data_IF_794390238436
#
_entry.id   IF_794390238436
#
_cell.length_a   1.000
_cell.length_b   1.000
_cell.length_c   1.000
_cell.angle_alpha   90.00
_cell.angle_beta   90.00
_cell.angle_gamma   90.00
#
_symmetry.space_group_name_H-M   'P 1'
#
loop_
_entity.id
_entity.type
_entity.pdbx_description
1 polymer ?
#
# COMPACT_ATOMS: atom_id res chain seq x y z
N UNK A 1 -38.18 -2.07 0.04
CA UNK A 1 -37.26 -2.16 -0.57
C UNK A 1 -35.94 -1.07 -0.67
N UNK A 2 -34.96 -1.00 0.04
CA UNK A 2 -33.73 0.04 0.07
C UNK A 2 -33.34 0.06 -1.46
N UNK A 3 -33.47 1.13 -2.23
CA UNK A 3 -32.86 1.33 -3.21
C UNK A 3 -31.31 1.76 -3.14
N UNK A 4 -29.97 1.28 -3.95
CA UNK A 4 -28.71 1.89 -3.74
C UNK A 4 -28.77 2.54 -5.19
N UNK A 5 -27.63 3.67 -5.25
CA UNK A 5 -27.27 4.42 -6.41
C UNK A 5 -26.20 3.06 -6.90
N UNK A 6 -25.84 3.10 -8.03
CA UNK A 6 -25.13 1.70 -8.87
C UNK A 6 -24.07 2.08 -8.09
N UNK A 7 -23.23 3.67 -8.41
CA UNK A 7 -21.97 3.99 -8.02
C UNK A 7 -21.55 3.81 -6.78
N UNK A 8 -22.49 3.45 -5.88
CA UNK A 8 -22.17 3.09 -4.35
C UNK A 8 -22.24 1.70 -4.08
N UNK A 9 -22.35 1.12 -5.09
CA UNK A 9 -22.68 -0.47 -5.19
C UNK A 9 -21.38 -1.25 -5.65
N UNK A 10 -21.52 -0.60 -7.29
CA UNK A 10 -20.08 -1.15 -7.77
C UNK A 10 -19.29 0.15 -7.76
N UNK A 11 -17.85 -0.16 -6.97
CA UNK A 11 -16.66 1.04 -6.97
C UNK A 11 -15.59 0.50 -7.32
N UNK A 12 -15.39 0.46 -9.13
CA UNK A 12 -14.10 0.35 -9.84
C UNK A 12 -12.88 0.55 -9.23
N UNK A 13 -12.19 -0.66 -9.22
CA UNK A 13 -10.87 0.05 -8.24
C UNK A 13 -11.05 0.37 -6.90
N UNK A 14 -12.01 0.74 -6.08
CA UNK A 14 -11.80 1.29 -4.77
C UNK A 14 -12.73 0.46 -3.93
N UNK A 15 -12.29 0.71 -2.30
CA UNK A 15 -12.90 -0.19 -1.73
C UNK A 15 -14.03 -0.59 -1.70
N UNK A 16 -14.67 -1.58 -1.73
CA UNK A 16 -16.52 -2.60 -1.72
C UNK A 16 -16.87 -1.93 -0.05
N UNK A 17 -18.01 -1.12 -0.19
CA UNK A 17 -18.23 -0.47 1.08
C UNK A 17 -20.20 -0.97 1.26
N UNK A 18 -20.86 -1.48 0.48
CA UNK A 18 -22.24 -2.29 0.34
C UNK A 18 -21.77 -3.52 0.08
N UNK A 19 -20.45 -4.21 -0.70
CA UNK A 19 -20.73 -5.54 -1.03
C UNK A 19 -19.70 -6.27 -0.43
N UNK A 20 -18.80 -5.67 0.64
CA UNK A 20 -17.83 -6.50 0.86
C UNK A 20 -18.47 -8.06 2.84
N UNK A 21 -17.78 -8.97 1.83
CA UNK A 21 -18.59 -9.99 2.60
C UNK A 21 -16.97 -10.54 3.48
N UNK A 22 -17.09 -10.57 5.34
CA UNK A 22 -15.80 -10.54 5.49
C UNK A 22 -15.98 -12.23 5.51
N UNK A 23 -14.38 -12.81 5.82
CA UNK A 23 -14.33 -14.15 5.94
C UNK A 23 -14.10 -14.95 7.17
N UNK A 24 -15.29 -14.61 8.03
CA UNK A 24 -15.46 -14.43 9.61
C UNK A 24 -15.15 -16.05 10.09
N UNK A 25 -14.97 -17.22 9.00
CA UNK A 25 -15.34 -18.41 9.06
C UNK A 25 -13.82 -19.06 9.22
N UNK A 26 -13.27 -18.26 8.72
CA UNK A 26 -11.40 -18.71 8.94
C UNK A 26 -10.56 -17.68 9.22
N UNK A 27 -11.70 -16.59 9.90
CA UNK A 27 -10.97 -15.49 10.82
C UNK A 27 -9.66 -14.36 10.27
N UNK A 28 -9.61 -14.36 9.17
CA UNK A 28 -8.72 -14.08 8.28
C UNK A 28 -8.04 -12.43 8.28
N UNK A 29 -9.49 -11.99 8.31
CA UNK A 29 -8.75 -10.46 9.27
C UNK A 29 -8.33 -10.28 10.04
N UNK A 30 -8.67 -11.00 11.03
CA UNK A 30 -8.14 -11.05 12.85
C UNK A 30 -6.70 -11.77 12.56
N UNK A 31 -6.63 -12.47 12.03
CA UNK A 31 -5.14 -12.77 12.09
C UNK A 31 -4.30 -12.22 10.54
N UNK A 32 -4.72 -11.61 9.75
CA UNK A 32 -4.09 -10.52 9.14
C UNK A 32 -3.75 -9.39 10.82
N UNK A 33 -4.86 -8.74 10.98
CA UNK A 33 -4.63 -7.64 12.29
C UNK A 33 -3.44 -8.41 13.38
N UNK A 34 -3.51 -9.09 13.57
CA UNK A 34 -2.55 -9.72 14.60
C UNK A 34 -1.16 -9.99 14.15
N UNK A 35 -0.78 -9.95 12.91
CA UNK A 35 0.09 -10.32 12.08
C UNK A 35 0.84 -8.82 11.84
N UNK A 36 -0.27 -7.92 11.53
CA UNK A 36 0.42 -6.01 11.93
C UNK A 36 1.15 -5.78 12.71
N UNK A 37 0.39 -5.77 14.13
CA UNK A 37 0.38 -5.59 15.58
C UNK A 37 1.50 -5.84 15.92
N UNK A 38 2.17 -6.82 15.34
CA UNK A 38 3.31 -7.20 15.44
C UNK A 38 4.57 -6.95 14.63
N UNK A 39 4.93 -5.72 15.19
CA UNK A 39 6.04 -4.94 14.22
C UNK A 39 7.17 -5.99 13.87
N UNK A 40 7.91 -5.75 12.79
CA UNK A 40 9.13 -6.06 12.58
C UNK A 40 9.21 -7.63 11.19
N UNK A 41 8.24 -7.59 10.88
CA UNK A 41 7.56 -8.57 9.48
C UNK A 41 6.68 -8.70 8.59
N UNK A 42 7.61 -9.81 7.82
CA UNK A 42 7.40 -9.58 6.67
C UNK A 42 6.10 -10.61 6.32
N UNK A 43 5.17 -10.13 5.65
CA UNK A 43 3.97 -10.69 5.41
C UNK A 43 3.44 -11.04 3.64
N UNK A 44 2.95 -12.51 3.41
CA UNK A 44 2.87 -12.83 2.73
C UNK A 44 1.71 -13.13 2.24
N UNK A 45 0.50 -12.35 1.51
CA UNK A 45 -0.52 -12.43 1.41
C UNK A 45 -0.81 -12.96 -0.20
N UNK A 46 -0.99 -14.75 -0.36
CA UNK A 46 -1.20 -15.19 -1.18
C UNK A 46 -2.28 -15.67 -1.45
N UNK A 47 -2.52 -16.21 -3.24
CA UNK A 47 -4.03 -16.65 -3.70
C UNK A 47 -4.18 -15.73 -5.18
N UNK A 48 -5.16 -16.40 -5.75
CA UNK A 48 -5.37 -16.80 -6.97
C UNK A 48 -5.90 -15.15 -7.54
N UNK A 49 -6.16 -14.28 -8.89
CA UNK A 49 -6.66 -13.24 -9.16
C UNK A 49 -7.96 -13.27 -8.62
N UNK A 50 -8.19 -11.83 -8.85
CA UNK A 50 -9.83 -11.96 -8.08
C UNK A 50 -10.23 -12.48 -6.48
N UNK A 51 -9.67 -13.34 -5.95
CA UNK A 51 -9.71 -13.46 -4.79
C UNK A 51 -9.53 -12.22 -2.95
N UNK A 52 -9.74 -10.95 -4.00
CA UNK A 52 -9.83 -10.29 -2.84
C UNK A 52 -8.82 -9.94 -2.11
N UNK A 53 -7.39 -10.20 -2.90
CA UNK A 53 -6.26 -10.03 -1.63
C UNK A 53 -5.97 -8.64 -1.34
N UNK A 54 -6.30 -8.19 -2.33
CA UNK A 54 -5.99 -6.32 -2.40
C UNK A 54 -6.60 -5.25 -1.66
N UNK A 55 -8.41 -5.84 -1.25
CA UNK A 55 -9.32 -5.52 -0.85
C UNK A 55 -9.07 -5.87 0.81
N UNK A 56 -8.54 -7.30 1.09
CA UNK A 56 -8.39 -7.23 2.31
C UNK A 56 -7.35 -6.80 2.88
N UNK A 57 -6.24 -6.36 2.49
CA UNK A 57 -5.32 -5.53 2.83
C UNK A 57 -5.43 -4.43 2.99
N UNK A 58 -6.21 -3.90 1.85
CA UNK A 58 -6.92 -2.12 2.68
C UNK A 58 -7.52 -2.48 3.18
N UNK A 59 -8.66 -3.15 3.61
CA UNK A 59 -9.34 -3.11 4.61
C UNK A 59 -8.45 -3.59 6.49
N UNK A 60 -7.36 -3.19 6.59
CA UNK A 60 -6.37 -3.52 7.84
C UNK A 60 -5.31 -2.45 7.72
N UNK A 61 -4.94 -2.11 6.54
CA UNK A 61 -3.68 -1.02 6.04
C UNK A 61 -4.06 -0.33 4.89
N UNK A 62 -5.45 1.01 4.96
CA UNK A 62 -6.13 1.46 4.71
C UNK A 62 -4.95 2.14 3.38
N UNK A 63 -5.09 3.09 2.37
CA UNK A 63 -4.88 3.36 1.59
C UNK A 63 -4.91 4.89 1.72
N UNK A 64 -5.83 4.95 2.03
CA UNK A 64 -6.10 6.70 2.25
C UNK A 64 -5.96 7.39 3.66
N UNK A 65 -5.20 6.80 4.43
CA UNK A 65 -4.27 7.23 5.81
C UNK A 65 -3.37 7.37 5.30
N UNK A 66 -3.18 8.78 5.16
CA UNK A 66 -1.58 9.54 4.38
C UNK A 66 -0.41 9.53 5.25
N UNK A 67 -0.86 9.00 6.58
CA UNK A 67 0.69 9.12 7.81
C UNK A 67 1.22 8.21 7.63
N UNK A 68 0.54 6.94 7.80
CA UNK A 68 1.04 5.36 8.21
C UNK A 68 1.48 4.92 7.18
N UNK A 69 0.80 4.40 5.76
CA UNK A 69 1.27 3.45 5.03
C UNK A 69 1.96 3.91 3.53
N UNK A 70 2.67 3.05 3.32
CA UNK A 70 3.08 3.34 2.07
C UNK A 70 2.63 2.16 0.88
N UNK A 71 2.00 2.41 -0.25
CA UNK A 71 1.43 1.38 -1.20
C UNK A 71 1.95 1.70 -2.02
N UNK A 72 2.69 0.60 -2.41
CA UNK A 72 3.77 0.29 -3.56
C UNK A 72 2.87 -0.94 -4.60
N UNK A 73 2.06 -0.50 -5.87
CA UNK A 73 1.73 -1.71 -7.16
C UNK A 73 2.51 -1.75 -8.03
N UNK A 74 3.23 -3.38 -7.73
CA UNK A 74 4.10 -4.10 -8.19
C UNK A 74 4.39 -4.18 -10.05
N UNK A 75 2.74 -3.83 -10.46
CA UNK A 75 2.84 -2.97 -11.92
C UNK A 75 4.04 -1.82 -12.27
N UNK A 76 4.27 -1.25 -11.55
CA UNK A 76 5.00 0.12 -11.70
C UNK A 76 6.71 0.07 -11.76
N UNK A 77 7.00 -1.36 -11.00
CA UNK A 77 8.57 -1.24 -10.97
C UNK A 77 8.77 -2.26 -11.98
N UNK A 78 9.76 -1.52 -12.71
CA UNK A 78 10.81 -2.48 -13.88
C UNK A 78 11.88 -2.95 -13.50
N UNK A 79 12.39 -1.77 -12.74
CA UNK A 79 14.19 -2.30 -11.71
C UNK A 79 14.02 -2.03 -10.15
N UNK A 80 15.12 -2.11 -9.55
CA UNK A 80 15.33 -2.02 -8.31
C UNK A 80 15.26 -0.62 -7.81
N UNK A 81 16.06 0.16 -8.72
CA UNK A 81 15.75 1.30 -8.66
C UNK A 81 14.81 2.25 -8.72
N UNK A 82 14.20 2.22 -9.19
CA UNK A 82 12.55 2.66 -9.64
C UNK A 82 11.67 2.46 -8.03
N UNK A 83 12.04 1.33 -7.47
CA UNK A 83 11.16 0.77 -6.02
C UNK A 83 11.62 2.10 -4.87
N UNK A 84 12.94 1.39 -5.56
CA UNK A 84 13.62 2.52 -3.74
C UNK A 84 13.37 4.24 -3.94
N UNK A 85 13.57 4.38 -5.10
CA UNK A 85 13.08 6.09 -5.45
C UNK A 85 11.88 6.56 -5.30
N UNK A 86 10.65 5.11 -5.58
CA UNK A 86 9.41 5.56 -5.23
C UNK A 86 9.09 5.28 -3.74
N UNK A 87 9.45 5.02 -2.88
CA UNK A 87 9.86 4.76 -1.35
C UNK A 87 10.12 6.15 -0.97
N UNK A 88 11.47 6.73 -1.38
CA UNK A 88 12.21 7.72 -1.09
C UNK A 88 11.35 9.33 -1.43
N UNK A 89 10.59 9.41 -2.34
CA UNK A 89 9.49 9.97 -2.86
C UNK A 89 8.31 9.95 -1.75
N UNK A 90 7.72 8.63 -1.34
CA UNK A 90 6.71 8.87 -0.77
C UNK A 90 7.05 9.38 0.60
N UNK A 91 7.79 9.22 1.12
CA UNK A 91 8.72 9.59 2.06
C UNK A 91 9.37 11.47 2.17
N UNK A 92 9.11 12.16 1.04
CA UNK A 92 9.42 13.22 1.19
C UNK A 92 10.66 13.62 0.81
N UNK A 93 11.31 12.38 0.49
CA UNK A 93 12.72 12.38 1.00
C UNK A 93 13.77 13.34 0.19
N UNK A 94 14.96 13.24 0.11
CA UNK A 94 15.61 13.73 -0.63
C UNK A 94 16.40 13.12 -1.99
N UNK A 95 16.14 13.30 -3.23
CA UNK A 95 16.41 12.39 -4.22
C UNK A 95 17.73 12.69 -4.93
N UNK A 96 18.45 13.90 -4.37
CA UNK A 96 19.78 14.55 -5.10
C UNK A 96 20.64 14.93 -4.39
N UNK A 97 22.04 15.17 -3.64
CA UNK A 97 22.80 15.71 -2.74
C UNK A 97 23.71 15.88 -3.67
N UNK A 98 24.03 17.57 -3.64
CA UNK A 98 24.96 18.37 -5.13
C UNK A 98 25.96 18.63 -3.79
N UNK A 99 27.04 18.07 -3.58
CA UNK A 99 28.32 18.78 -3.06
C UNK A 99 29.35 19.06 -3.90
N UNK A 100 29.62 20.67 -3.73
CA UNK A 100 30.37 21.54 -4.22
C UNK A 100 31.51 21.13 -3.21
N UNK A 101 32.90 20.65 -3.67
CA UNK A 101 34.02 20.92 -3.61
C UNK A 101 34.78 22.06 -4.05
N UNK A 102 34.84 23.31 -3.16
CA UNK A 102 35.67 24.59 -3.68
C UNK A 102 36.98 23.90 -3.21
N UNK A 103 38.16 23.65 -4.36
CA UNK A 103 39.31 23.88 -4.49
C UNK A 103 40.22 25.31 -4.46
N UNK A 104 40.26 25.81 -2.71
CA UNK A 104 41.00 27.23 -2.97
C UNK A 104 42.35 26.73 -3.36
N UNK A 105 42.45 27.60 -4.46
CA UNK A 105 44.26 26.81 -5.49
C UNK A 105 44.78 28.42 -4.77
N UNK A 106 45.83 28.21 -3.77
CA UNK A 106 46.64 28.96 -2.66
C UNK A 106 48.14 29.59 -4.11
N UNK A 107 48.04 30.41 -4.15
CA UNK A 107 48.76 30.67 -5.08
C UNK A 107 50.74 30.81 -4.81
#
# INVERSE_FOLDING_TARGET
MKRYVTSKVFVPGGMPRLTYVPRNAIKLEARLRTAVDSLHKLITVTGQTKSGKTVLVNTILPRATEEQNIWLDGGHFAQEDDFWSTILQELDGATSYESSETSESVK
#
